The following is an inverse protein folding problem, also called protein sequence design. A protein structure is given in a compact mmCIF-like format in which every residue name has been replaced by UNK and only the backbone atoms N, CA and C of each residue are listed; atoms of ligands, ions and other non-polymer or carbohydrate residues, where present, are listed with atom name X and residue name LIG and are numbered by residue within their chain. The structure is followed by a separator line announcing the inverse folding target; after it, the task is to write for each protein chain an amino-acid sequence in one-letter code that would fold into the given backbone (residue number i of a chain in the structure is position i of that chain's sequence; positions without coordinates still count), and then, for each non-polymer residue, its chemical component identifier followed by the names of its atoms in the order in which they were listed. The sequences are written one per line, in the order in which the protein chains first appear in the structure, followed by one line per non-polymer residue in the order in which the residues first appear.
data_IF_754223765004
#
_entry.id   IF_754223765004
#
_cell.length_a   1.000
_cell.length_b   1.000
_cell.length_c   1.000
_cell.angle_alpha   90.00
_cell.angle_beta   90.00
_cell.angle_gamma   90.00
#
_symmetry.space_group_name_H-M   'P 1'
#
loop_
_entity.id
_entity.type
_entity.pdbx_description
1 polymer ?
#
# COMPACT_ATOMS: atom_id res chain seq x y z
N UNK A 1 -19.49 4.81 7.50
CA UNK A 1 -19.64 4.63 6.52
C UNK A 1 -19.40 3.88 6.54
N UNK A 2 -19.39 4.45 6.03
CA UNK A 2 -18.93 3.19 5.63
C UNK A 2 -18.93 3.38 5.01
N UNK A 3 -17.89 3.66 5.02
CA UNK A 3 -17.51 3.83 4.26
C UNK A 3 -18.08 3.54 2.98
N UNK A 4 -18.29 4.11 2.90
CA UNK A 4 -18.73 3.54 1.58
C UNK A 4 -18.22 2.70 1.20
N UNK A 5 -18.97 1.61 1.00
CA UNK A 5 -18.77 0.85 0.90
C UNK A 5 -17.62 0.65 0.16
N UNK A 6 -17.02 1.43 0.04
CA UNK A 6 -15.67 1.49 -0.10
C UNK A 6 -14.61 1.12 0.93
N UNK A 7 -15.11 0.53 1.78
CA UNK A 7 -14.62 -0.04 2.44
C UNK A 7 -13.04 -0.96 1.51
N UNK A 8 -11.94 0.13 2.07
CA UNK A 8 -11.44 -0.52 0.91
C UNK A 8 -10.65 -1.88 1.06
N UNK A 9 -10.73 -1.76 2.10
CA UNK A 9 -10.37 -3.51 2.74
C UNK A 9 -10.87 -4.79 2.10
N UNK A 10 -12.06 -4.48 1.92
CA UNK A 10 -12.93 -5.49 0.82
C UNK A 10 -12.26 -5.89 -0.46
N UNK A 11 -11.71 -4.92 -0.75
CA UNK A 11 -10.91 -4.90 -2.36
C UNK A 11 -9.72 -5.71 -2.29
N UNK A 12 -9.81 -6.48 -3.42
CA UNK A 12 -8.45 -7.48 -4.06
C UNK A 12 -8.05 -6.85 -5.38
N UNK A 13 -6.66 -7.05 -5.18
CA UNK A 13 -5.74 -6.88 -6.27
C UNK A 13 -6.10 -8.29 -7.57
N UNK A 14 -5.92 -7.68 -9.00
CA UNK A 14 -5.84 -8.56 -9.65
C UNK A 14 -4.69 -8.64 -9.86
N UNK A 15 -4.36 -9.62 -11.28
CA UNK A 15 -3.43 -10.03 -12.12
C UNK A 15 -2.19 -8.74 -12.39
N UNK A 16 -1.11 -9.02 -11.95
CA UNK A 16 -0.24 -7.82 -12.47
C UNK A 16 0.20 -8.13 -13.65
N UNK A 17 -0.11 -7.54 -14.47
CA UNK A 17 0.50 -8.08 -15.85
C UNK A 17 0.76 -7.23 -16.51
N UNK A 18 1.60 -7.25 -17.81
CA UNK A 18 1.91 -5.68 -18.93
C UNK A 18 0.48 -4.71 -18.98
N UNK A 19 -0.57 -5.73 -19.33
CA UNK A 19 -1.43 -5.31 -19.40
C UNK A 19 -2.65 -4.13 -18.54
N UNK A 20 -2.44 -4.32 -17.16
CA UNK A 20 -2.93 -3.63 -16.43
C UNK A 20 -2.82 -2.05 -16.83
N UNK A 21 -3.73 -1.09 -16.36
CA UNK A 21 -3.88 0.21 -17.23
C UNK A 21 -3.24 0.67 -16.03
N UNK A 22 -2.32 1.74 -16.15
CA UNK A 22 -1.97 2.88 -14.99
C UNK A 22 -3.14 3.34 -15.06
N UNK A 23 -2.77 4.75 -13.68
CA UNK A 23 -4.15 5.15 -13.02
C UNK A 23 -3.81 6.58 -13.98
N UNK A 24 -4.44 7.59 -14.25
CA UNK A 24 -4.63 8.86 -14.65
C UNK A 24 -4.18 9.64 -13.04
N UNK A 25 -3.45 10.79 -13.54
CA UNK A 25 -3.39 11.80 -12.04
C UNK A 25 -4.65 12.14 -11.24
N UNK A 26 -5.81 11.87 -11.93
CA UNK A 26 -6.73 12.18 -10.86
C UNK A 26 -7.25 11.57 -10.76
N UNK A 27 -7.19 10.19 -11.06
CA UNK A 27 -7.69 8.70 -10.32
C UNK A 27 -6.78 8.38 -8.74
N UNK A 28 -5.06 8.82 -9.26
CA UNK A 28 -4.17 8.76 -8.03
C UNK A 28 -4.64 9.72 -7.24
N UNK A 29 -5.13 10.82 -7.51
CA UNK A 29 -5.21 12.15 -6.08
C UNK A 29 -6.83 11.36 -5.15
N UNK A 30 -7.93 10.78 -5.73
CA UNK A 30 -9.08 10.42 -5.91
C UNK A 30 -8.49 8.98 -4.38
N UNK A 31 -7.79 8.19 -4.92
CA UNK A 31 -7.47 7.41 -4.17
C UNK A 31 -6.71 7.11 -2.96
N UNK A 32 -5.38 8.47 -3.67
CA UNK A 32 -4.58 8.60 -2.19
C UNK A 32 -5.38 9.30 -1.26
N UNK A 33 -6.89 10.16 -1.57
CA UNK A 33 -7.51 10.32 -0.63
C UNK A 33 -8.02 9.44 0.32
N UNK A 34 -8.76 8.89 -0.24
CA UNK A 34 -8.96 7.69 0.15
C UNK A 34 -8.33 6.66 1.45
N UNK A 35 -6.78 6.98 1.43
CA UNK A 35 -6.05 6.41 2.01
C UNK A 35 -5.89 7.24 3.46
N UNK A 36 -5.66 6.05 4.35
CA UNK A 36 -5.19 7.00 5.75
C UNK A 36 -4.23 8.09 5.17
N UNK A 37 -4.12 8.95 6.62
CA UNK A 37 -2.90 9.66 6.46
C UNK A 37 -1.64 9.35 6.39
N UNK A 38 -0.41 9.51 5.81
CA UNK A 38 0.85 9.05 5.66
C UNK A 38 0.73 9.51 4.51
N UNK A 39 0.37 8.61 3.65
CA UNK A 39 1.04 8.05 2.29
C UNK A 39 1.49 9.02 1.42
N UNK A 40 2.63 9.42 0.61
CA UNK A 40 2.51 10.42 0.15
C UNK A 40 3.12 9.94 -1.24
N UNK A 41 2.61 10.60 -2.63
CA UNK A 41 3.20 10.28 -3.97
C UNK A 41 4.75 10.81 -3.97
N UNK A 42 5.39 10.10 -4.40
CA UNK A 42 6.66 10.01 -4.82
C UNK A 42 7.14 10.98 -5.70
N UNK A 43 8.33 11.49 -6.11
CA UNK A 43 8.26 12.11 -7.30
C UNK A 43 8.47 10.72 -8.68
N UNK A 44 7.78 11.98 -9.83
CA UNK A 44 7.46 10.85 -11.09
C UNK A 44 6.10 10.52 -11.22
N UNK A 45 5.17 10.15 -9.65
CA UNK A 45 3.79 9.68 -9.49
C UNK A 45 3.64 8.35 -9.78
N UNK A 46 4.83 7.54 -9.55
CA UNK A 46 5.16 6.32 -10.36
C UNK A 46 5.19 5.22 -9.04
N UNK A 47 4.99 6.18 -7.72
CA UNK A 47 4.98 5.30 -6.52
C UNK A 47 4.30 5.81 -5.53
N UNK A 48 4.23 5.55 -4.40
CA UNK A 48 3.63 5.58 -3.33
C UNK A 48 4.10 5.37 -1.94
N UNK A 49 4.23 5.94 -0.76
CA UNK A 49 5.78 5.61 0.47
C UNK A 49 4.36 5.77 1.61
N UNK A 50 4.31 5.48 2.74
CA UNK A 50 4.26 5.37 3.87
C UNK A 50 5.11 4.85 4.82
N UNK A 51 5.47 6.01 5.54
CA UNK A 51 6.56 5.45 6.81
C UNK A 51 5.29 4.91 8.45
N UNK A 52 5.59 3.84 8.77
CA UNK A 52 4.82 3.32 10.48
C UNK A 52 6.23 3.47 10.94
N UNK A 53 5.58 4.12 12.52
CA UNK A 53 6.54 3.96 13.28
C UNK A 53 5.95 3.00 14.48
N UNK A 54 6.99 2.27 15.46
CA UNK A 54 6.67 1.77 15.97
C UNK A 54 7.71 1.55 17.81
N UNK A 55 7.45 1.56 18.74
CA UNK A 55 8.63 1.46 20.30
C UNK A 55 9.38 0.17 20.09
N UNK A 56 9.57 -0.95 19.60
CA UNK A 56 10.36 -1.59 19.67
C UNK A 56 10.63 -2.10 17.90
N UNK A 57 11.68 -3.21 17.76
CA UNK A 57 11.78 -4.27 16.81
C UNK A 57 10.50 -5.05 17.00
N UNK A 58 10.34 -5.61 18.07
CA UNK A 58 9.28 -6.73 18.00
C UNK A 58 8.30 -6.13 17.22
N UNK A 59 7.90 -4.89 17.36
CA UNK A 59 6.57 -4.56 17.13
C UNK A 59 6.64 -4.17 15.65
N UNK A 60 7.76 -3.28 15.48
CA UNK A 60 7.96 -3.23 13.96
C UNK A 60 8.19 -4.37 12.99
N UNK A 61 8.61 -5.88 13.63
CA UNK A 61 8.57 -6.80 13.07
C UNK A 61 7.19 -7.84 12.90
N UNK A 62 6.68 -7.54 13.84
CA UNK A 62 5.16 -8.09 14.18
C UNK A 62 4.36 -7.42 12.90
N UNK A 63 4.65 -6.18 12.68
CA UNK A 63 3.94 -5.41 11.57
C UNK A 63 4.45 -5.87 10.02
N UNK A 64 6.01 -6.17 10.04
CA UNK A 64 6.27 -6.42 8.61
C UNK A 64 6.02 -7.67 8.31
N UNK A 65 5.85 -8.78 9.40
CA UNK A 65 5.20 -10.11 8.88
C UNK A 65 4.10 -9.94 8.70
N UNK A 66 2.89 -9.06 9.10
CA UNK A 66 1.43 -8.63 8.65
C UNK A 66 1.45 -8.03 7.42
N UNK A 67 2.32 -6.92 6.74
CA UNK A 67 2.80 -7.10 5.70
C UNK A 67 2.96 -8.02 4.62
N UNK A 68 3.92 -8.82 4.84
CA UNK A 68 3.92 -9.75 4.06
C UNK A 68 3.18 -10.81 3.72
N UNK A 69 2.27 -10.85 4.78
CA UNK A 69 0.61 -11.86 4.26
C UNK A 69 0.11 -11.25 3.43
N UNK A 70 -0.21 -9.64 3.46
CA UNK A 70 -1.11 -8.97 2.81
C UNK A 70 -0.76 -9.25 1.71
N UNK A 71 0.87 -8.73 1.04
CA UNK A 71 1.69 -9.03 0.13
C UNK A 71 1.66 -10.49 -1.23
N UNK A 72 1.46 -11.38 -0.13
CA UNK A 72 1.03 -12.82 -0.84
C UNK A 72 0.25 -13.07 -1.06
N UNK A 73 -0.84 -12.74 -0.27
CA UNK A 73 -2.40 -13.01 -0.01
C UNK A 73 -2.79 -12.21 -1.76
N UNK A 74 -2.37 -10.88 -1.91
CA UNK A 74 -2.56 -10.48 -3.32
C UNK A 74 -1.81 -10.33 -4.43
N UNK A 75 -0.67 -11.03 -4.13
CA UNK A 75 0.04 -11.37 -4.82
C UNK A 75 0.70 -10.07 -5.34
N UNK A 76 0.85 -9.12 -4.84
CA UNK A 76 1.48 -7.69 -4.86
C UNK A 76 2.14 -7.13 -4.09
N UNK A 77 3.72 -7.14 -4.30
CA UNK A 77 4.40 -6.90 -3.43
C UNK A 77 5.34 -5.34 -2.62
N UNK A 78 5.07 -4.90 -1.80
CA UNK A 78 5.72 -3.84 -1.66
C UNK A 78 7.41 -3.40 -1.80
N UNK A 79 8.36 -2.80 -2.04
CA UNK A 79 9.58 -2.50 -1.09
C UNK A 79 9.54 -2.39 0.37
N UNK A 80 9.99 -2.55 0.89
CA UNK A 80 10.22 -2.51 2.23
C UNK A 80 11.69 -2.12 2.90
N UNK A 81 11.86 -0.79 3.52
CA UNK A 81 12.76 -0.43 4.28
C UNK A 81 13.03 -0.67 5.75
N UNK A 82 13.05 -1.38 6.73
CA UNK A 82 13.22 -1.79 7.63
C UNK A 82 14.38 -1.58 8.53
N UNK A 83 13.82 -0.98 9.81
CA UNK A 83 15.09 -0.37 10.92
C UNK A 83 13.86 -0.77 11.84
N UNK A 84 15.33 -0.21 13.44
CA UNK A 84 14.58 -1.05 15.05
C UNK A 84 12.93 -0.66 15.51
N UNK A 85 12.54 0.65 14.70
CA UNK A 85 10.97 1.00 15.19
C UNK A 85 10.63 1.67 14.13
N UNK A 86 10.99 1.37 12.43
CA UNK A 86 10.33 2.07 11.39
C UNK A 86 10.11 1.04 10.47
N UNK A 87 9.38 1.02 9.19
CA UNK A 87 8.97 0.04 8.62
C UNK A 87 8.41 1.06 7.59
N UNK A 88 9.15 1.59 6.44
CA UNK A 88 8.69 2.11 4.85
C UNK A 88 7.63 1.31 4.18
N UNK A 89 7.23 1.58 3.67
CA UNK A 89 6.40 0.85 2.75
C UNK A 89 6.11 1.28 1.57
N UNK A 90 6.66 1.12 0.31
CA UNK A 90 6.55 1.80 -0.99
C UNK A 90 5.90 0.53 -1.84
N UNK A 91 4.48 1.29 -2.77
CA UNK A 91 4.12 0.18 -3.45
C UNK A 91 4.25 1.35 -4.88
N UNK A 92 4.42 0.19 -6.09
CA UNK A 92 4.24 0.56 -7.72
C UNK A 92 4.13 -0.91 -8.38
N UNK A 93 3.23 -0.47 -9.52
CA UNK A 93 3.10 -1.73 -9.77
C UNK A 93 4.25 -1.90 -10.85
N UNK A 94 5.48 -2.71 -10.55
CA UNK A 94 6.47 -2.98 -11.77
C UNK A 94 6.37 -3.32 -13.12
N UNK A 95 5.11 -4.30 -13.50
CA UNK A 95 5.06 -4.68 -14.66
C UNK A 95 5.15 -3.80 -15.82
N UNK A 96 4.01 -2.27 -15.37
CA UNK A 96 3.80 -1.22 -16.12
C UNK A 96 4.28 0.24 -16.04
N UNK A 97 5.56 -0.36 -14.88
CA UNK A 97 6.21 0.83 -14.33
C UNK A 97 5.75 2.08 -13.48
N UNK A 98 4.39 2.06 -13.39
CA UNK A 98 3.28 3.16 -13.08
C UNK A 98 2.65 2.85 -11.89
N UNK A 99 2.03 3.71 -11.35
CA UNK A 99 0.53 3.27 -10.07
C UNK A 99 -0.17 2.62 -10.60
N UNK A 100 -1.11 1.27 -10.94
CA UNK A 100 -2.60 0.51 -10.94
C UNK A 100 -3.00 0.85 -9.50
N UNK A 101 -4.56 0.38 -9.90
CA UNK A 101 -5.65 -0.24 -8.66
C UNK A 101 -5.20 -0.64 -7.70
N UNK A 102 -4.13 -1.69 -8.17
CA UNK A 102 -3.72 -2.79 -6.86
C UNK A 102 -2.84 -2.12 -5.83
N UNK A 103 -1.92 -0.75 -6.05
CA UNK A 103 -1.44 -0.17 -5.07
C UNK A 103 -2.13 0.39 -4.16
N UNK A 104 -3.15 0.97 -4.75
CA UNK A 104 -4.22 1.51 -3.78
C UNK A 104 -4.92 0.31 -2.57
N UNK A 105 -5.57 -0.66 -3.36
CA UNK A 105 -5.92 -1.81 -2.80
C UNK A 105 -4.87 -2.39 -1.64
N UNK A 106 -3.50 -2.72 -1.73
CA UNK A 106 -3.00 -3.13 -1.06
C UNK A 106 -2.82 -1.91 0.26
N UNK A 107 -2.12 -0.69 -0.40
CA UNK A 107 -1.59 0.39 1.13
C UNK A 107 -3.05 0.34 1.66
N UNK A 108 -4.46 0.01 1.65
CA UNK A 108 -5.78 0.35 2.12
C UNK A 108 -5.63 -0.88 3.26
N UNK A 109 -5.48 -2.22 2.44
CA UNK A 109 -4.83 -3.40 3.28
C UNK A 109 -3.75 -3.28 4.69
N UNK A 110 -2.94 -2.28 4.17
CA UNK A 110 -2.33 -2.09 4.93
C UNK A 110 -2.24 -1.54 6.10
N UNK A 111 -3.20 -0.44 5.84
CA UNK A 111 -3.67 0.30 6.85
C UNK A 111 -4.65 -0.12 7.39
N UNK A 112 -5.21 -1.37 7.48
CA UNK A 112 -6.23 -1.69 8.23
C UNK A 112 -5.30 -3.11 9.38
N UNK A 113 -4.14 -3.19 9.20
CA UNK A 113 -3.14 -3.66 10.28
C UNK A 113 -3.11 -2.56 11.43
N UNK A 114 -3.81 -3.38 12.69
CA UNK A 114 -3.37 -2.98 14.07
C UNK A 114 -1.75 -2.85 13.98
N UNK A 115 -1.84 -1.39 14.59
CA UNK A 115 -0.31 -1.40 14.97
C UNK A 115 -0.07 -1.29 16.41
N UNK A 116 -0.79 -0.98 17.15
CA UNK A 116 -0.79 -0.65 18.79
C UNK A 116 -0.04 -1.36 19.27
#
# INVERSE_FOLDING_TARGET
MTRSGRSSGARHCRACEGGTPPLAAAAIERELAELAAGWHLLAGGTAILREFRFRDFQHTMSFVNAVAHVANTENHHPDLEVGYNYCRVRYTTHAIGALSENDFICAALIDAIPTA
#
